data_IF_998310754046
#
_entry.id   IF_998310754046
#
_cell.length_a   1.000
_cell.length_b   1.000
_cell.length_c   1.000
_cell.angle_alpha   90.00
_cell.angle_beta   90.00
_cell.angle_gamma   90.00
#
_symmetry.space_group_name_H-M   'P 1'
#
loop_
_entity.id
_entity.type
_entity.pdbx_description
1 polymer ?
#
# COMPACT_ATOMS: atom_id res chain seq x y z
N UNK A 1 9.56 16.55 -0.13
CA UNK A 1 9.48 16.10 -0.31
C UNK A 1 7.63 15.35 0.92
N UNK A 2 6.91 15.09 0.10
CA UNK A 2 5.16 15.12 1.11
C UNK A 2 5.20 13.53 1.38
N UNK A 3 4.64 13.48 2.53
CA UNK A 3 3.69 12.22 3.40
C UNK A 3 2.49 12.07 3.36
N UNK A 4 1.82 11.42 2.68
CA UNK A 4 0.39 11.05 3.14
C UNK A 4 0.59 9.94 3.94
N UNK A 5 -0.37 9.87 5.39
CA UNK A 5 -0.65 8.82 6.35
C UNK A 5 -1.94 8.64 6.46
N UNK A 6 -2.47 7.33 6.57
CA UNK A 6 -3.77 6.34 7.41
C UNK A 6 -3.03 5.68 7.87
N UNK A 7 -3.81 5.37 9.27
CA UNK A 7 -3.95 4.32 9.88
C UNK A 7 -5.33 3.85 9.77
N UNK A 8 -5.44 2.15 10.28
CA UNK A 8 -6.81 1.97 10.76
C UNK A 8 -6.43 0.28 12.09
N UNK A 9 -7.36 0.29 12.82
CA UNK A 9 -6.88 -0.47 14.03
C UNK A 9 -8.02 -2.15 13.80
N UNK A 10 -7.15 -3.07 13.50
CA UNK A 10 -7.89 -4.30 13.51
C UNK A 10 -8.33 -5.05 14.39
N UNK A 11 -9.14 -6.02 14.35
CA UNK A 11 -9.37 -7.14 15.14
C UNK A 11 -8.36 -8.04 14.57
N UNK A 12 -7.67 -8.34 14.80
CA UNK A 12 -6.49 -9.90 14.46
C UNK A 12 -5.42 -9.91 14.99
N UNK A 13 -5.03 -10.62 14.88
CA UNK A 13 -3.53 -10.75 14.90
C UNK A 13 -2.38 -10.46 13.66
N UNK A 14 -1.55 -10.20 14.12
CA UNK A 14 -0.10 -9.61 13.41
C UNK A 14 0.26 -10.30 12.83
N UNK A 15 0.46 -12.07 12.71
CA UNK A 15 0.34 -13.11 11.50
C UNK A 15 -0.34 -13.33 10.47
N UNK A 16 -1.70 -12.62 11.10
CA UNK A 16 -2.98 -13.21 10.05
C UNK A 16 -2.92 -11.65 9.31
N UNK A 17 -3.36 -10.34 9.22
CA UNK A 17 -2.70 -9.18 9.03
C UNK A 17 -1.42 -9.24 7.93
N UNK A 18 -0.52 -9.77 8.24
CA UNK A 18 0.81 -9.86 7.64
C UNK A 18 0.71 -10.76 6.61
N UNK A 19 0.18 -12.17 6.61
CA UNK A 19 0.17 -13.49 5.92
C UNK A 19 -0.91 -12.97 4.56
N UNK A 20 -2.02 -12.30 4.77
CA UNK A 20 -3.51 -11.51 4.10
C UNK A 20 -2.43 -10.21 3.48
N UNK A 21 -1.80 -9.38 3.60
CA UNK A 21 -0.99 -8.32 3.29
C UNK A 21 -0.05 -8.97 1.78
N UNK A 22 0.70 -9.88 2.62
CA UNK A 22 1.79 -10.40 1.29
C UNK A 22 1.19 -11.41 0.58
N UNK A 23 0.50 -11.76 0.75
CA UNK A 23 -0.26 -12.71 -0.52
C UNK A 23 -0.77 -12.06 -1.32
N UNK A 24 -0.17 -11.70 -2.16
CA UNK A 24 0.09 -10.71 -3.49
C UNK A 24 -0.86 -11.37 -4.08
N UNK A 25 -0.93 -12.68 -4.23
CA UNK A 25 -2.20 -13.18 -5.75
C UNK A 25 -3.42 -12.90 -5.17
N UNK A 26 -3.33 -12.63 -4.08
CA UNK A 26 -5.36 -12.51 -3.43
C UNK A 26 -5.44 -11.38 -3.60
N UNK A 27 -4.85 -10.20 -4.05
CA UNK A 27 -5.38 -9.16 -4.00
C UNK A 27 -6.47 -8.54 -4.79
N UNK A 28 -6.26 -9.56 -5.78
CA UNK A 28 -7.42 -9.13 -6.66
C UNK A 28 -9.37 -9.54 -6.03
N UNK A 29 -8.52 -9.96 -5.08
CA UNK A 29 -10.04 -10.75 -4.53
C UNK A 29 -10.76 -9.63 -3.71
N UNK A 30 -10.04 -9.09 -2.95
CA UNK A 30 -10.43 -7.69 -1.89
C UNK A 30 -10.05 -6.40 -2.32
N UNK A 31 -9.02 -6.39 -3.05
CA UNK A 31 -8.53 -4.98 -2.94
C UNK A 31 -9.12 -3.94 -4.26
N UNK A 32 -9.91 -3.31 -3.98
CA UNK A 32 -10.28 -2.25 -4.75
C UNK A 32 -9.64 -1.45 -5.40
N UNK A 33 -8.71 -1.13 -5.06
CA UNK A 33 -7.04 -0.19 -5.82
C UNK A 33 -6.52 -0.90 -6.51
N UNK A 34 -5.56 -1.73 -5.60
CA UNK A 34 -4.59 -2.06 -6.43
C UNK A 34 -5.64 -3.67 -6.65
N UNK A 35 -5.60 -3.67 -7.99
CA UNK A 35 -6.61 -4.89 -8.88
C UNK A 35 -6.22 -5.89 -8.88
N UNK A 36 -4.32 -5.62 -8.88
CA UNK A 36 -3.50 -6.75 -9.00
C UNK A 36 -2.16 -6.57 -8.81
N UNK A 37 -1.11 -7.82 -8.44
CA UNK A 37 -0.01 -7.74 -8.10
C UNK A 37 0.66 -9.03 -8.56
N UNK A 38 1.68 -8.57 -9.58
CA UNK A 38 2.24 -9.69 -9.97
C UNK A 38 3.76 -9.70 -9.67
N UNK A 39 4.10 -10.95 -9.06
CA UNK A 39 5.63 -10.74 -7.86
C UNK A 39 5.15 -11.68 -6.31
N UNK A 40 6.43 -12.20 -5.96
CA UNK A 40 6.56 -12.69 -4.62
C UNK A 40 6.84 -11.44 -3.55
N UNK A 41 6.82 -11.32 -2.57
CA UNK A 41 7.14 -10.51 -1.15
C UNK A 41 8.07 -10.87 -0.69
N UNK A 42 9.31 -11.05 -1.93
CA UNK A 42 10.71 -11.03 -1.42
C UNK A 42 11.37 -9.18 -1.11
N UNK A 43 12.86 -9.30 -0.69
CA UNK A 43 13.24 -7.96 -0.90
C UNK A 43 14.15 -8.00 -2.10
N UNK A 44 14.01 -6.98 -2.79
CA UNK A 44 14.72 -6.65 -4.23
C UNK A 44 13.61 -6.86 -5.15
N UNK A 45 12.77 -8.01 -4.85
CA UNK A 45 11.82 -8.30 -6.23
C UNK A 45 10.73 -6.99 -6.81
N UNK A 46 10.98 -7.09 -7.88
CA UNK A 46 10.19 -6.14 -8.64
C UNK A 46 8.90 -6.55 -8.82
N UNK A 47 7.75 -5.81 -8.66
CA UNK A 47 6.29 -6.14 -8.88
C UNK A 47 5.97 -5.12 -9.96
N UNK A 48 4.72 -6.29 -10.23
CA UNK A 48 3.76 -5.59 -11.40
C UNK A 48 2.83 -5.27 -10.72
N UNK A 49 2.01 -3.99 -10.58
CA UNK A 49 0.56 -3.77 -10.25
C UNK A 49 0.14 -2.91 -10.86
N UNK A 50 -1.37 -3.39 -10.71
CA UNK A 50 -2.19 -2.74 -11.84
C UNK A 50 -3.29 -2.04 -10.76
N UNK A 51 -3.09 -0.72 -10.98
CA UNK A 51 -3.89 0.35 -10.12
C UNK A 51 -5.06 0.86 -11.06
N UNK A 52 -6.35 1.11 -10.13
CA UNK A 52 -7.20 1.43 -10.59
C UNK A 52 -7.68 2.42 -10.48
N UNK A 53 -7.54 3.51 -10.86
CA UNK A 53 -8.23 5.29 -11.16
C UNK A 53 -9.43 5.24 -10.72
N UNK A 54 -9.45 6.49 -9.97
CA UNK A 54 -11.35 6.91 -10.05
C UNK A 54 -11.59 7.06 -11.37
N UNK A 55 -11.46 7.63 -12.76
CA UNK A 55 -11.79 7.33 -13.79
C UNK A 55 -11.99 6.30 -13.91
N UNK A 56 -11.61 5.26 -13.38
CA UNK A 56 -11.71 3.72 -13.68
C UNK A 56 -10.77 2.73 -14.75
N UNK A 57 -9.94 3.49 -14.97
CA UNK A 57 -9.06 3.24 -15.76
C UNK A 57 -7.66 2.42 -15.00
N UNK A 58 -7.08 1.74 -15.52
CA UNK A 58 -5.93 0.68 -15.12
C UNK A 58 -4.55 1.63 -15.33
N UNK A 59 -3.54 1.98 -14.39
CA UNK A 59 -2.27 2.19 -14.44
C UNK A 59 -1.77 0.83 -13.64
N UNK A 60 -0.24 0.88 -14.90
CA UNK A 60 0.74 0.02 -14.30
C UNK A 60 1.76 0.31 -13.78
N UNK A 61 2.80 0.28 -12.47
CA UNK A 61 2.96 0.35 -11.68
C UNK A 61 4.46 -0.95 -11.38
N UNK A 62 5.41 -0.41 -11.80
CA UNK A 62 6.55 -1.87 -11.25
C UNK A 62 7.42 -1.23 -9.97
N UNK A 63 7.10 -1.17 -9.15
CA UNK A 63 7.96 -0.66 -7.43
C UNK A 63 8.89 -1.68 -7.15
N UNK A 64 9.73 -1.82 -6.28
CA UNK A 64 10.82 -2.47 -5.95
C UNK A 64 10.55 -2.59 -4.36
N UNK A 65 10.59 -3.60 -4.20
CA UNK A 65 10.69 -4.30 -2.54
C UNK A 65 11.70 -3.50 -1.80
N UNK A 66 11.77 -2.79 -0.90
CA UNK A 66 13.02 -2.43 -0.32
C UNK A 66 13.06 -2.47 0.75
N UNK A 67 11.90 -3.03 1.34
CA UNK A 67 11.94 -3.35 2.85
C UNK A 67 10.69 -4.14 3.56
N UNK A 68 10.96 -5.48 3.70
CA UNK A 68 9.86 -6.61 4.00
C UNK A 68 11.11 -7.64 5.77
N UNK A 69 10.40 -6.65 6.71
CA UNK A 69 10.16 -7.35 8.12
C UNK A 69 8.96 -8.17 8.34
N UNK A 70 8.89 -9.25 8.26
CA UNK A 70 7.75 -10.08 9.34
C UNK A 70 7.47 -9.56 9.81
N UNK A 71 5.75 -9.73 9.80
CA UNK A 71 5.17 -9.45 11.16
C UNK A 71 5.20 -7.76 11.19
N UNK A 72 6.29 -7.17 10.38
CA UNK A 72 6.12 -5.37 11.11
C UNK A 72 6.07 -4.74 9.88
N UNK A 73 6.64 -4.44 9.16
CA UNK A 73 7.38 -3.53 8.07
C UNK A 73 7.62 -4.17 6.66
N UNK A 74 6.34 -3.86 5.82
CA UNK A 74 6.44 -3.70 3.98
C UNK A 74 6.55 -2.88 3.28
N UNK A 75 8.16 -2.14 2.63
CA UNK A 75 7.89 -0.75 2.13
C UNK A 75 8.18 -1.08 0.57
N UNK A 76 7.34 -0.37 -0.39
CA UNK A 76 8.03 -0.58 -2.21
C UNK A 76 7.87 0.67 -2.65
N UNK A 77 9.05 1.16 -3.84
CA UNK A 77 9.27 1.93 -3.87
C UNK A 77 9.23 2.17 -5.66
N UNK A 78 8.58 3.12 -6.43
CA UNK A 78 8.61 3.21 -7.50
C UNK A 78 9.18 4.44 -8.18
N UNK A 79 9.11 4.42 -9.08
CA UNK A 79 9.44 6.10 -9.86
C UNK A 79 8.20 5.93 -11.11
N UNK A 80 8.11 7.43 -11.62
CA UNK A 80 7.42 7.70 -12.56
C UNK A 80 7.79 7.71 -14.12
N UNK A 81 7.25 7.64 -14.83
CA UNK A 81 7.58 7.71 -15.99
C UNK A 81 9.54 8.72 -16.45
N UNK A 82 8.80 9.47 -15.87
CA UNK A 82 9.64 10.66 -15.71
C UNK A 82 10.96 10.20 -15.13
N UNK A 83 12.32 10.18 -15.30
CA UNK A 83 13.07 9.96 -13.75
C UNK A 83 13.32 11.16 -13.27
N UNK A 84 13.01 11.00 -12.13
CA UNK A 84 13.26 12.22 -11.01
C UNK A 84 12.10 13.04 -10.79
N UNK A 85 10.64 13.13 -11.41
CA UNK A 85 9.85 14.19 -11.68
C UNK A 85 8.70 13.49 -10.37
N UNK A 86 8.57 12.01 -10.20
CA UNK A 86 7.59 11.73 -8.95
C UNK A 86 8.19 10.20 -8.53
N UNK A 87 8.77 10.33 -7.43
CA UNK A 87 9.07 9.04 -6.44
C UNK A 87 7.84 8.56 -5.80
N UNK A 88 7.49 7.49 -5.31
CA UNK A 88 6.71 7.03 -4.56
C UNK A 88 6.94 6.27 -3.52
N UNK A 89 6.77 5.58 -2.49
CA UNK A 89 7.56 4.74 -1.71
C UNK A 89 5.93 4.52 -0.86
N UNK A 90 5.18 3.27 -0.57
CA UNK A 90 4.32 2.94 0.09
C UNK A 90 5.19 1.93 0.81
N UNK A 91 4.11 2.37 1.88
CA UNK A 91 4.84 1.79 3.24
C UNK A 91 3.44 1.82 4.18
N UNK A 92 3.94 0.14 4.84
CA UNK A 92 3.07 -0.52 5.38
C UNK A 92 3.28 -1.10 6.88
N UNK A 93 3.02 -0.79 8.05
CA UNK A 93 3.62 -0.74 9.24
C UNK A 93 2.81 -1.21 10.24
N UNK A 94 2.75 -2.43 10.92
CA UNK A 94 1.38 -3.20 12.07
C UNK A 94 2.68 -2.69 13.15
N UNK A 95 1.33 -2.47 13.95
CA UNK A 95 1.48 -1.83 15.39
C UNK A 95 0.83 -3.01 16.31
N UNK A 96 0.98 -3.99 17.15
CA UNK A 96 0.65 -4.49 18.12
C UNK A 96 0.28 -3.55 19.18
N UNK A 97 -1.44 -3.09 19.14
CA UNK A 97 -1.90 -2.41 20.29
C UNK A 97 -2.34 -2.92 21.31
N UNK A 98 -3.08 -4.02 21.28
CA UNK A 98 -3.22 -4.96 22.51
C UNK A 98 -3.46 -6.89 22.20
N UNK A 99 -3.54 -7.32 22.83
CA UNK A 99 -3.43 -8.40 22.66
C UNK A 99 -4.48 -9.26 21.41
N UNK A 100 -5.52 -8.43 21.05
CA UNK A 100 -6.28 -9.13 19.81
C UNK A 100 -6.58 -7.84 18.97
N UNK A 101 -5.70 -6.69 18.92
CA UNK A 101 -5.64 -5.41 18.17
C UNK A 101 -4.50 -5.76 17.41
N UNK A 102 -4.09 -4.96 16.08
CA UNK A 102 -3.28 -4.78 15.40
C UNK A 102 -3.41 -3.31 14.87
N UNK A 103 -2.42 -1.95 14.82
CA UNK A 103 -3.04 -1.01 14.03
C UNK A 103 -2.24 -1.18 12.67
N UNK A 104 -2.79 -1.20 11.68
CA UNK A 104 -1.82 -0.54 10.65
C UNK A 104 -1.58 0.90 10.15
N UNK A 105 -0.47 0.93 10.27
CA UNK A 105 0.09 2.53 9.54
C UNK A 105 0.54 2.48 8.04
N UNK A 106 -0.64 3.05 7.35
CA UNK A 106 -0.37 2.85 5.88
C UNK A 106 -0.17 4.07 5.00
N UNK A 107 1.19 4.19 4.57
CA UNK A 107 1.13 6.16 3.67
C UNK A 107 2.06 5.41 2.59
N UNK A 108 1.85 6.78 1.85
CA UNK A 108 2.99 7.01 0.84
C UNK A 108 3.80 7.84 1.23
N UNK A 109 5.43 8.29 0.44
CA UNK A 109 6.45 8.69 0.79
C UNK A 109 6.41 9.58 -0.98
N UNK A 110 6.00 10.28 -1.41
CA UNK A 110 6.07 11.27 -2.21
C UNK A 110 7.52 12.23 -2.32
N UNK A 111 8.60 12.02 -3.44
CA UNK A 111 9.72 12.76 -3.40
C UNK A 111 9.96 12.97 -5.00
N UNK A 112 10.52 14.15 -5.44
CA UNK A 112 10.69 14.59 -6.88
C UNK A 112 10.30 15.91 -7.57
N UNK A 113 10.75 16.25 -8.25
CA UNK A 113 10.05 17.76 -8.66
C UNK A 113 8.74 17.62 -8.91
N UNK A 114 8.21 16.51 -9.41
CA UNK A 114 6.53 16.98 -9.73
C UNK A 114 5.81 16.85 -8.37
N UNK A 115 6.28 16.85 -6.78
CA UNK A 115 5.35 17.33 -5.88
C UNK A 115 4.74 18.65 -5.82
N UNK A 116 5.86 19.11 -6.19
CA UNK A 116 5.17 20.57 -6.38
C UNK A 116 3.93 20.92 -7.51
N UNK A 117 4.52 20.40 -8.29
CA UNK A 117 3.44 20.51 -9.43
C UNK A 117 1.72 19.75 -9.62
N UNK A 118 1.85 18.75 -8.63
CA UNK A 118 0.74 17.98 -8.34
C UNK A 118 -0.34 18.87 -7.63
N UNK A 119 0.13 19.15 -6.29
CA UNK A 119 -0.51 19.95 -5.87
C UNK A 119 -1.94 18.85 -5.24
N UNK A 120 -2.84 19.74 -4.71
CA UNK A 120 -3.72 19.17 -3.70
C UNK A 120 -4.70 17.79 -4.37
N UNK A 121 -4.95 17.75 -5.83
CA UNK A 121 -5.72 16.52 -6.40
C UNK A 121 -4.84 15.38 -5.93
N UNK A 122 -3.86 15.55 -6.45
CA UNK A 122 -2.82 13.83 -5.84
C UNK A 122 -2.86 13.65 -4.27
N UNK A 123 -2.88 14.69 -3.37
CA UNK A 123 -3.11 14.13 -1.92
C UNK A 123 -4.29 14.16 -1.65
N UNK A 124 -5.34 14.10 -2.52
CA UNK A 124 -6.81 14.18 -2.30
C UNK A 124 -7.11 12.29 -2.88
N UNK A 125 -6.47 12.22 -3.67
CA UNK A 125 -6.43 10.77 -4.66
C UNK A 125 -6.08 9.82 -4.02
N UNK A 126 -4.32 10.13 -3.19
CA UNK A 126 -4.17 8.86 -2.56
C UNK A 126 -4.79 8.93 -1.52
N UNK A 127 -5.05 10.00 -0.34
CA UNK A 127 -6.02 9.78 0.76
C UNK A 127 -7.18 9.26 0.67
N UNK A 128 -7.83 9.33 0.02
CA UNK A 128 -9.18 8.40 -0.40
C UNK A 128 -8.53 6.84 -0.70
N UNK A 129 -7.72 7.01 -1.48
CA UNK A 129 -7.16 5.50 -1.74
C UNK A 129 -6.52 4.44 -0.78
N UNK A 130 -6.12 5.53 0.38
CA UNK A 130 -4.97 4.64 1.28
C UNK A 130 -6.53 4.19 2.15
N UNK A 131 -7.56 5.18 2.35
CA UNK A 131 -9.07 4.85 3.31
C UNK A 131 -9.65 3.45 2.75
N UNK A 132 -9.95 3.55 0.77
CA UNK A 132 -10.21 1.94 0.22
C UNK A 132 -9.51 1.26 0.55
N UNK A 133 -8.10 1.21 0.56
CA UNK A 133 -7.75 0.08 0.76
C UNK A 133 -7.79 -0.50 2.00
N UNK A 134 -7.93 0.20 3.35
CA UNK A 134 -7.77 -0.09 4.52
C UNK A 134 -9.11 -0.25 4.93
N UNK A 135 -9.99 0.37 4.45
CA UNK A 135 -11.01 -0.42 4.57
C UNK A 135 -11.36 -2.01 4.38
N UNK A 136 -10.94 -1.96 2.88
CA UNK A 136 -11.09 -3.25 2.30
C UNK A 136 -10.41 -4.19 3.11
N UNK A 137 -9.30 -3.86 3.27
CA UNK A 137 -8.07 -4.89 3.84
C UNK A 137 -8.55 -5.20 5.53
N UNK A 138 -8.92 -4.20 6.31
CA UNK A 138 -10.01 -4.24 7.69
C UNK A 138 -11.04 -5.76 7.57
N UNK A 139 -11.88 -5.75 6.80
CA UNK A 139 -12.69 -6.53 6.21
C UNK A 139 -12.38 -7.80 6.30
N UNK A 140 -11.49 -7.74 4.77
CA UNK A 140 -10.75 -9.28 4.46
C UNK A 140 -10.21 -9.99 5.86
N UNK A 141 -9.31 -9.01 6.75
CA UNK A 141 -8.51 -9.40 8.06
C UNK A 141 -9.47 -10.16 8.51
N UNK A 142 -10.35 -9.09 9.17
CA UNK A 142 -11.66 -9.76 10.40
C UNK A 142 -12.37 -11.03 9.89
N UNK A 143 -12.62 -11.34 8.55
CA UNK A 143 -13.39 -12.16 8.23
C UNK A 143 -12.67 -13.68 8.05
N UNK A 144 -11.11 -13.42 8.29
CA UNK A 144 -10.82 -14.46 7.82
C UNK A 144 -10.12 -14.94 9.40
N UNK A 145 -10.10 -14.20 10.40
CA UNK A 145 -10.00 -14.62 12.35
C UNK A 145 -11.06 -15.45 12.65
#
# INVERSE_FOLDING_TARGET
>A
MKEIRSEIELHSSVSTAWKILTDFSTFHVWNPVITQIIGEACLGERLKISVRTKKGKTRIYRPTITKLEENHELRWKGKSFIPGFLNGERIFIFQQTSRDYVRLLHSELFSGFGTIIAGHRLIEDVESSLQQMNNAFKKRVEHET
#
